data_IF_131297694227
#
_entry.id   IF_131297694227
#
_cell.length_a   1.000
_cell.length_b   1.000
_cell.length_c   1.000
_cell.angle_alpha   90.00
_cell.angle_beta   90.00
_cell.angle_gamma   90.00
#
_symmetry.space_group_name_H-M   'P 1'
#
loop_
_entity.id
_entity.type
_entity.pdbx_description
1 polymer ?
#
# COMPACT_ATOMS: atom_id res chain seq x y z
N UNK A 1 5.71 -4.76 17.78
CA UNK A 1 5.90 -5.46 16.88
C UNK A 1 5.34 -6.79 16.77
N UNK A 2 4.63 -6.98 15.45
CA UNK A 2 3.37 -7.46 15.35
C UNK A 2 4.49 -8.69 14.70
N UNK A 3 4.50 -10.46 15.25
CA UNK A 3 4.73 -11.36 15.06
C UNK A 3 4.12 -12.38 13.92
N UNK A 4 4.28 -12.70 12.84
CA UNK A 4 4.25 -14.27 12.58
C UNK A 4 3.42 -15.10 13.37
N UNK A 5 3.95 -15.36 14.64
CA UNK A 5 3.80 -16.14 14.90
C UNK A 5 2.37 -15.81 15.99
N UNK A 6 2.66 -14.79 16.43
CA UNK A 6 1.40 -14.11 17.42
C UNK A 6 0.01 -14.25 16.74
N UNK A 7 0.02 -14.25 14.98
CA UNK A 7 -1.12 -14.11 14.44
C UNK A 7 -1.19 -15.56 13.73
N UNK A 8 -0.79 -17.05 14.12
CA UNK A 8 -0.95 -17.82 13.49
C UNK A 8 -0.65 -18.11 12.31
N UNK A 9 0.77 -17.50 12.26
CA UNK A 9 1.49 -17.73 10.40
C UNK A 9 2.87 -18.21 11.13
N UNK A 10 2.94 -19.28 10.56
CA UNK A 10 4.55 -19.79 10.51
C UNK A 10 5.59 -19.03 10.17
N UNK A 11 6.64 -18.43 11.23
CA UNK A 11 7.36 -17.58 10.74
C UNK A 11 8.38 -18.18 9.61
N UNK A 12 8.69 -19.34 9.81
CA UNK A 12 9.41 -20.02 8.37
C UNK A 12 8.97 -19.47 7.05
N UNK A 13 7.10 -20.11 6.85
CA UNK A 13 6.85 -19.62 5.72
C UNK A 13 6.41 -17.74 5.41
N UNK A 14 6.46 -17.03 6.68
CA UNK A 14 6.56 -15.72 6.42
C UNK A 14 7.87 -15.46 6.21
N UNK A 15 9.02 -15.79 6.50
CA UNK A 15 10.59 -15.31 5.95
C UNK A 15 11.05 -15.87 4.81
N UNK A 16 10.12 -17.03 4.54
CA UNK A 16 10.11 -17.77 2.76
C UNK A 16 8.94 -16.67 1.73
N UNK A 17 7.97 -16.10 1.82
CA UNK A 17 7.04 -15.00 1.40
C UNK A 17 7.90 -13.87 1.42
N UNK A 18 9.04 -13.29 2.36
CA UNK A 18 10.13 -12.01 2.69
C UNK A 18 10.87 -12.54 1.18
N UNK A 19 11.43 -13.48 0.81
CA UNK A 19 12.57 -13.64 0.29
C UNK A 19 11.41 -13.72 -1.45
N UNK A 20 10.76 -14.71 -1.46
CA UNK A 20 10.04 -14.75 -2.48
C UNK A 20 9.60 -13.10 -2.74
N UNK A 21 9.06 -12.28 -2.64
CA UNK A 21 8.72 -11.15 -2.63
C UNK A 21 9.90 -10.22 -3.67
N UNK A 22 10.92 -10.19 -1.85
CA UNK A 22 11.63 -9.10 -2.04
C UNK A 22 13.26 -9.09 -2.64
N UNK A 23 13.89 -10.44 -2.31
CA UNK A 23 15.22 -11.20 -2.68
C UNK A 23 15.03 -11.71 -4.18
N UNK A 24 14.79 -10.50 -5.15
CA UNK A 24 14.70 -11.18 -6.19
C UNK A 24 15.60 -10.07 -7.20
N UNK A 25 16.08 -10.48 -8.12
CA UNK A 25 16.86 -9.85 -9.28
C UNK A 25 16.18 -8.79 -9.99
N UNK A 26 16.56 -7.21 -9.56
CA UNK A 26 15.64 -6.17 -10.32
C UNK A 26 16.34 -6.77 -11.80
N UNK A 27 16.10 -6.47 -12.65
CA UNK A 27 16.16 -6.44 -14.38
C UNK A 27 16.76 -5.29 -14.93
N UNK A 28 17.87 -5.75 -15.85
CA UNK A 28 18.66 -4.37 -16.21
C UNK A 28 17.40 -3.26 -17.37
N UNK A 29 17.88 -2.67 -17.49
CA UNK A 29 16.95 -1.76 -18.16
C UNK A 29 15.81 -1.84 -19.43
N UNK A 30 16.10 -3.36 -19.94
CA UNK A 30 15.21 -3.94 -21.26
C UNK A 30 14.91 -5.07 -20.36
N UNK A 31 14.92 -5.29 -19.28
CA UNK A 31 14.41 -6.86 -18.57
C UNK A 31 12.98 -7.37 -17.80
N UNK A 32 12.12 -8.41 -18.11
CA UNK A 32 11.20 -7.88 -17.94
C UNK A 32 11.25 -8.08 -15.58
N UNK A 33 10.56 -7.82 -15.42
CA UNK A 33 10.31 -7.94 -14.01
C UNK A 33 10.08 -9.31 -13.45
N UNK A 34 10.50 -10.18 -12.15
CA UNK A 34 10.24 -11.53 -12.03
C UNK A 34 9.25 -12.32 -12.30
N UNK A 35 7.69 -11.16 -11.28
CA UNK A 35 6.84 -11.81 -11.63
C UNK A 35 6.10 -11.98 -12.96
N UNK A 36 6.69 -11.53 -13.96
CA UNK A 36 6.11 -11.48 -15.35
C UNK A 36 6.56 -12.53 -16.26
N UNK A 37 7.79 -13.77 -15.37
CA UNK A 37 7.84 -14.88 -15.56
C UNK A 37 7.48 -16.12 -15.62
N UNK A 38 6.78 -16.96 -17.12
CA UNK A 38 6.37 -17.88 -16.87
C UNK A 38 6.56 -19.06 -16.35
N UNK A 39 8.20 -18.87 -15.80
CA UNK A 39 8.81 -20.05 -15.53
C UNK A 39 9.04 -19.95 -14.21
N UNK A 40 9.09 -18.69 -13.61
CA UNK A 40 9.11 -18.49 -12.07
C UNK A 40 7.94 -19.65 -11.19
N UNK A 41 8.76 -20.24 -10.19
CA UNK A 41 7.80 -21.07 -9.29
C UNK A 41 7.02 -19.90 -8.95
N UNK A 42 5.74 -20.40 -8.66
CA UNK A 42 4.41 -19.99 -7.47
C UNK A 42 4.56 -20.50 -6.32
N UNK A 43 4.61 -19.10 -5.35
CA UNK A 43 4.77 -19.51 -4.27
C UNK A 43 3.29 -19.70 -3.35
N UNK A 44 3.31 -21.00 -2.97
CA UNK A 44 1.61 -21.66 -2.59
C UNK A 44 1.74 -21.22 -0.81
N UNK A 45 0.57 -19.85 -0.69
CA UNK A 45 0.51 -20.03 1.06
C UNK A 45 -1.40 -19.68 0.22
N UNK A 46 -2.06 -20.41 1.20
CA UNK A 46 -3.64 -20.42 1.41
C UNK A 46 -4.20 -18.82 1.18
N UNK A 47 -5.36 -17.90 1.36
CA UNK A 47 -5.85 -16.86 1.04
C UNK A 47 -5.93 -16.28 2.59
N UNK A 48 -5.93 -17.23 3.64
CA UNK A 48 -5.23 -16.68 4.95
C UNK A 48 -3.77 -16.48 5.46
N UNK A 49 -3.20 -17.33 4.89
CA UNK A 49 -1.79 -17.16 5.26
C UNK A 49 -1.28 -16.17 4.43
N UNK A 50 -1.46 -15.55 3.21
CA UNK A 50 -1.65 -14.60 2.58
C UNK A 50 -1.61 -13.07 3.33
N UNK A 51 -3.04 -13.18 3.76
CA UNK A 51 -3.64 -12.15 4.56
C UNK A 51 -2.81 -11.98 6.05
N UNK A 52 -2.43 -12.76 6.52
CA UNK A 52 -1.51 -12.77 7.63
C UNK A 52 -0.25 -12.48 7.15
N UNK A 53 0.66 -12.74 6.23
CA UNK A 53 1.69 -12.38 5.53
C UNK A 53 1.73 -11.01 5.04
N UNK A 54 0.47 -10.00 4.65
CA UNK A 54 0.61 -8.79 4.30
C UNK A 54 0.36 -7.98 5.65
N UNK A 55 -0.39 -8.78 6.66
CA UNK A 55 -0.24 -8.33 8.16
C UNK A 55 1.15 -7.49 8.62
N UNK A 56 1.94 -8.76 8.89
CA UNK A 56 3.05 -8.98 9.30
C UNK A 56 4.05 -7.63 8.88
N UNK A 57 3.95 -8.06 7.08
CA UNK A 57 4.33 -7.34 6.07
C UNK A 57 4.52 -5.65 6.31
N UNK A 58 2.99 -5.56 6.63
CA UNK A 58 2.83 -4.04 6.95
C UNK A 58 3.55 -3.32 8.27
N UNK A 59 2.67 -3.99 9.20
CA UNK A 59 3.04 -3.75 10.70
C UNK A 59 4.59 -3.73 10.87
N UNK A 60 5.49 -4.14 10.50
CA UNK A 60 6.95 -4.33 10.21
C UNK A 60 7.73 -3.89 8.81
N UNK A 61 7.22 -3.44 8.20
CA UNK A 61 7.85 -2.85 6.68
C UNK A 61 9.26 -2.54 7.04
N UNK A 62 9.34 -1.26 7.40
CA UNK A 62 10.53 -0.77 7.87
C UNK A 62 11.79 -1.80 8.17
N UNK A 63 11.42 -2.58 9.33
CA UNK A 63 12.52 -3.35 9.47
C UNK A 63 12.49 -4.63 8.66
N UNK A 64 11.28 -5.05 7.97
CA UNK A 64 11.47 -6.60 7.12
C UNK A 64 12.27 -6.09 5.99
N UNK A 65 11.76 -4.54 5.78
CA UNK A 65 12.11 -4.63 4.01
C UNK A 65 13.78 -3.68 3.88
N UNK A 66 13.74 -3.29 5.44
CA UNK A 66 15.76 -2.69 5.39
C UNK A 66 16.75 -3.51 4.47
N UNK A 67 16.73 -5.20 4.38
CA UNK A 67 17.57 -5.20 3.80
C UNK A 67 18.06 -5.26 2.16
N UNK A 68 16.62 -4.81 1.78
CA UNK A 68 16.22 -4.22 0.23
C UNK A 68 16.68 -3.38 -0.31
N UNK A 69 16.87 -3.02 -1.45
CA UNK A 69 17.32 -1.93 -2.05
C UNK A 69 15.84 -1.41 -2.71
N UNK A 70 15.22 -0.03 -2.78
CA UNK A 70 14.48 0.31 -3.48
C UNK A 70 13.66 0.09 -4.61
N UNK A 71 14.73 -0.56 -5.83
CA UNK A 71 14.29 -1.44 -6.84
C UNK A 71 13.36 -2.65 -6.24
N UNK A 72 13.86 -3.41 -5.59
CA UNK A 72 12.97 -4.64 -4.60
C UNK A 72 12.02 -4.73 -4.00
N UNK A 73 12.10 -3.37 -3.50
CA UNK A 73 11.06 -2.97 -2.50
C UNK A 73 9.97 -2.97 -3.26
N UNK A 74 10.13 -2.00 -4.77
CA UNK A 74 8.66 -1.18 -5.13
C UNK A 74 8.44 -2.36 -6.00
N UNK A 75 9.62 -3.46 -6.50
CA UNK A 75 9.08 -4.51 -7.42
C UNK A 75 8.01 -5.34 -6.73
N UNK A 76 8.90 -5.70 -4.98
CA UNK A 76 7.76 -6.78 -4.06
C UNK A 76 6.73 -6.16 -3.86
N UNK A 77 6.38 -4.71 -3.54
CA UNK A 77 5.12 -4.34 -3.26
C UNK A 77 4.19 -4.35 -4.32
N UNK A 78 4.61 -4.20 -5.88
CA UNK A 78 3.91 -3.96 -6.59
C UNK A 78 3.22 -5.27 -6.92
N UNK A 79 3.99 -6.45 -6.75
CA UNK A 79 3.50 -7.51 -6.80
C UNK A 79 2.06 -8.21 -5.58
N UNK A 80 2.57 -7.76 -4.43
CA UNK A 80 1.40 -7.67 -3.86
C UNK A 80 0.11 -6.96 -3.93
N UNK A 81 0.07 -5.86 -4.47
CA UNK A 81 -0.92 -4.98 -4.77
C UNK A 81 -1.49 -5.18 -6.52
N UNK A 82 -0.97 -5.65 -7.24
CA UNK A 82 -1.15 -5.40 -8.79
C UNK A 82 -2.12 -7.01 -8.89
N UNK A 83 -3.37 -6.71 -9.46
CA UNK A 83 -3.98 -7.75 -9.78
C UNK A 83 -3.42 -7.97 -11.03
N UNK A 84 -2.94 -7.80 -11.89
CA UNK A 84 -1.86 -7.81 -13.03
C UNK A 84 -0.58 -8.98 -12.77
N UNK A 85 0.09 -8.43 -11.89
CA UNK A 85 1.41 -9.09 -11.28
C UNK A 85 0.22 -10.47 -10.36
N UNK A 86 -0.10 -11.03 -10.04
CA UNK A 86 -0.75 -12.16 -9.74
C UNK A 86 -1.65 -12.16 -8.52
N UNK A 87 -1.95 -13.27 -8.05
CA UNK A 87 -3.38 -13.39 -7.14
C UNK A 87 -3.71 -13.01 -5.90
N UNK A 88 -2.34 -12.23 -5.13
CA UNK A 88 -2.20 -11.97 -3.88
C UNK A 88 -3.03 -10.79 -3.38
N UNK A 89 -3.58 -9.53 -4.22
CA UNK A 89 -4.46 -8.65 -4.28
C UNK A 89 -6.08 -8.88 -4.11
N UNK A 90 -5.90 -10.25 -3.86
CA UNK A 90 -7.60 -10.67 -3.72
C UNK A 90 -7.57 -11.24 -2.58
N UNK A 91 -6.45 -11.89 -1.45
CA UNK A 91 -6.24 -12.60 -0.51
C UNK A 91 -7.40 -12.51 0.30
N UNK A 92 -7.15 -11.01 0.89
CA UNK A 92 -7.73 -10.83 2.31
C UNK A 92 -9.21 -10.58 1.90
N UNK A 93 -9.99 -10.53 0.95
CA UNK A 93 -11.35 -11.00 0.55
C UNK A 93 -12.01 -11.97 -0.52
N UNK A 94 -11.25 -13.14 0.01
CA UNK A 94 -11.55 -14.04 0.00
C UNK A 94 -12.53 -14.89 0.95
N UNK A 95 -13.40 -15.71 0.51
CA UNK A 95 -14.58 -15.71 1.59
C UNK A 95 -13.79 -17.07 2.54
N UNK A 96 -12.55 -17.66 2.26
CA UNK A 96 -12.09 -18.47 3.88
C UNK A 96 -11.45 -17.56 4.35
N UNK A 97 -11.33 -16.11 4.39
CA UNK A 97 -10.67 -15.25 5.34
C UNK A 97 -11.91 -14.73 6.20
N UNK A 98 -11.63 -14.65 7.55
CA UNK A 98 -12.11 -14.20 8.53
C UNK A 98 -12.49 -12.59 8.26
N UNK A 99 -13.10 -11.81 8.83
CA UNK A 99 -13.54 -10.51 8.19
C UNK A 99 -12.30 -9.70 9.73
N UNK A 100 -12.10 -10.75 10.46
CA UNK A 100 -11.23 -10.08 12.01
C UNK A 100 -9.66 -10.09 11.09
N UNK A 101 -9.13 -11.04 10.42
CA UNK A 101 -7.55 -10.95 9.84
C UNK A 101 -7.89 -10.57 8.66
N UNK A 102 -8.82 -9.99 7.98
CA UNK A 102 -8.70 -8.97 6.73
C UNK A 102 -8.61 -7.34 7.16
N UNK A 103 -9.34 -7.27 8.33
CA UNK A 103 -9.19 -6.24 9.02
C UNK A 103 -8.12 -5.48 10.04
N UNK A 104 -7.40 -6.75 10.64
CA UNK A 104 -5.95 -6.61 11.37
C UNK A 104 -5.43 -6.37 10.02
N UNK A 105 -5.15 -7.11 8.50
CA UNK A 105 -4.20 -6.47 7.62
C UNK A 105 -4.47 -4.54 7.37
N UNK A 106 -5.46 -4.33 7.36
CA UNK A 106 -5.80 -3.09 7.53
C UNK A 106 -5.23 -1.62 8.22
N UNK A 107 -5.94 -2.41 9.16
CA UNK A 107 -5.04 -2.11 10.50
C UNK A 107 -3.73 -1.71 11.20
N UNK A 108 -3.45 -2.61 10.35
CA UNK A 108 -1.48 -2.74 10.09
C UNK A 108 -1.26 -1.66 8.86
N UNK A 109 -1.80 -1.77 7.67
CA UNK A 109 -1.60 -1.03 6.52
C UNK A 109 -0.84 0.28 6.32
N UNK A 110 -1.51 1.23 7.22
CA UNK A 110 -0.77 2.56 7.45
C UNK A 110 0.67 2.50 7.99
N UNK A 111 1.24 1.63 8.81
CA UNK A 111 2.37 1.44 8.93
C UNK A 111 3.74 1.05 7.75
N UNK A 112 2.97 0.54 6.95
CA UNK A 112 3.77 0.52 5.38
C UNK A 112 4.59 1.95 4.94
N UNK A 113 3.49 2.89 5.01
CA UNK A 113 3.65 3.87 4.43
C UNK A 113 4.66 5.11 5.55
N UNK A 114 4.35 4.96 6.92
CA UNK A 114 4.75 5.58 8.03
C UNK A 114 6.64 5.04 7.99
N UNK A 115 6.42 3.72 8.39
CA UNK A 115 8.00 3.16 8.62
C UNK A 115 8.65 2.74 7.36
N UNK A 116 8.22 2.73 6.40
CA UNK A 116 9.05 2.53 5.06
C UNK A 116 8.94 3.09 3.47
N UNK A 117 7.68 3.68 3.39
CA UNK A 117 7.91 3.98 1.72
C UNK A 117 8.49 5.48 2.57
N UNK A 118 7.82 6.62 3.26
CA UNK A 118 7.81 7.64 3.51
C UNK A 118 8.97 7.91 3.61
N UNK A 119 9.84 7.40 4.73
CA UNK A 119 11.60 7.10 4.79
C UNK A 119 12.48 6.69 3.79
N UNK A 120 11.94 6.11 3.04
CA UNK A 120 12.84 5.71 1.59
C UNK A 120 12.74 6.51 0.68
N UNK A 121 11.19 7.14 0.25
CA UNK A 121 11.37 8.46 -0.40
C UNK A 121 12.23 9.45 0.33
N UNK A 122 11.98 10.08 1.15
CA UNK A 122 12.79 11.19 1.82
C UNK A 122 14.44 11.07 1.73
N UNK A 123 14.98 9.72 2.10
CA UNK A 123 16.12 9.66 1.56
C UNK A 123 17.12 9.48 0.42
N UNK A 124 15.79 8.68 -0.85
CA UNK A 124 16.34 9.07 -2.01
C UNK A 124 16.17 10.30 -2.78
N UNK A 125 15.16 11.12 -2.10
CA UNK A 125 15.03 12.64 -2.85
C UNK A 125 16.09 13.26 -2.14
N UNK A 126 16.96 13.10 -1.37
CA UNK A 126 18.08 14.11 -0.12
C UNK A 126 18.99 13.44 -1.10
N UNK A 127 19.49 12.02 -1.37
CA UNK A 127 20.45 11.47 -2.19
C UNK A 127 20.68 11.95 -3.67
N UNK A 128 19.31 12.84 -4.05
CA UNK A 128 19.36 13.01 -5.78
C UNK A 128 19.21 11.42 -6.31
N UNK A 129 18.23 10.10 -5.73
CA UNK A 129 18.11 9.00 -6.64
C UNK A 129 16.60 8.94 -7.34
N UNK A 130 16.55 9.71 -8.43
CA UNK A 130 15.67 9.75 -8.85
C UNK A 130 14.82 8.21 -9.11
N UNK A 131 15.53 7.36 -9.57
CA UNK A 131 15.22 6.09 -10.26
C UNK A 131 14.42 5.36 -9.11
N UNK A 132 15.35 5.47 -7.62
CA UNK A 132 14.31 5.30 -6.66
C UNK A 132 13.16 6.05 -6.15
N UNK A 133 13.16 7.30 -6.02
CA UNK A 133 12.19 8.30 -6.42
C UNK A 133 10.96 8.14 -7.14
N UNK A 134 11.25 7.94 -8.28
CA UNK A 134 9.97 7.23 -9.55
C UNK A 134 9.74 5.66 -9.16
N UNK A 135 10.48 5.01 -8.95
CA UNK A 135 9.78 3.33 -8.34
C UNK A 135 9.16 3.79 -7.04
N UNK A 136 9.50 4.29 -5.84
CA UNK A 136 8.47 4.02 -4.98
C UNK A 136 7.43 4.62 -4.95
N UNK A 137 7.35 5.88 -5.99
CA UNK A 137 6.24 7.01 -6.01
C UNK A 137 5.47 6.32 -6.42
N UNK A 138 5.68 5.22 -7.97
CA UNK A 138 4.84 4.71 -8.57
C UNK A 138 3.81 3.73 -7.90
N UNK A 139 4.65 2.89 -6.64
CA UNK A 139 4.11 1.82 -5.72
C UNK A 139 3.29 2.70 -5.34
N UNK A 140 3.33 4.10 -4.32
CA UNK A 140 2.83 4.79 -3.65
C UNK A 140 1.62 4.86 -4.19
N UNK A 141 1.58 5.65 -5.27
CA UNK A 141 0.18 5.77 -6.10
C UNK A 141 -0.77 4.75 -6.30
N UNK A 142 -0.12 3.62 -7.09
CA UNK A 142 -0.57 2.65 -7.57
C UNK A 142 -2.02 1.69 -6.55
N UNK A 143 -1.41 1.92 -5.56
CA UNK A 143 -2.29 1.22 -4.62
C UNK A 143 -3.91 1.02 -4.67
N UNK A 144 -4.50 2.55 -4.87
CA UNK A 144 -5.90 2.10 -4.99
C UNK A 144 -6.13 2.17 -6.30
N UNK A 145 -5.63 2.27 -7.60
CA UNK A 145 -5.82 2.08 -8.85
C UNK A 145 -5.67 0.44 -9.15
N UNK A 146 -4.77 -0.07 -8.27
CA UNK A 146 -4.87 -1.37 -9.08
C UNK A 146 -4.82 -2.36 -7.78
N UNK A 147 -5.36 -2.33 -6.66
CA UNK A 147 -5.70 -3.17 -5.48
C UNK A 147 -7.04 -3.26 -5.45
N UNK A 148 -7.91 -4.87 -6.22
CA UNK A 148 -8.88 -4.46 -6.29
C UNK A 148 -9.69 -4.93 -4.48
N UNK A 149 -8.95 -5.16 -3.72
CA UNK A 149 -9.32 -5.27 -2.44
C UNK A 149 -10.36 -4.10 -1.75
N UNK A 150 -9.80 -2.56 -2.45
CA UNK A 150 -10.61 -1.47 -1.96
C UNK A 150 -11.99 -0.78 -2.68
N UNK A 151 -12.22 -2.08 -3.88
CA UNK A 151 -13.21 -1.93 -4.50
C UNK A 151 -14.31 -3.06 -4.11
N UNK A 152 -13.79 -4.45 -3.93
CA UNK A 152 -14.41 -5.41 -3.67
C UNK A 152 -15.34 -5.45 -2.32
N UNK A 153 -14.50 -5.14 -1.43
CA UNK A 153 -14.67 -4.91 0.23
C UNK A 153 -15.72 -3.58 0.53
N UNK A 154 -15.92 -2.72 -0.61
CA UNK A 154 -16.73 -1.07 -0.26
C UNK A 154 -18.20 -1.67 0.24
N UNK A 155 -18.44 -2.78 0.08
CA UNK A 155 -20.15 -2.91 0.63
C UNK A 155 -19.95 -3.30 2.36
N UNK A 156 -18.50 -3.80 2.75
CA UNK A 156 -18.53 -3.95 4.52
C UNK A 156 -18.40 -2.71 4.85
N UNK A 157 -18.89 -2.38 6.39
CA UNK A 157 -18.88 -1.19 6.94
C UNK A 157 -17.81 -1.08 7.52
N UNK A 158 -16.78 -1.89 8.07
CA UNK A 158 -15.83 -1.85 8.77
C UNK A 158 -14.80 -1.95 7.89
N UNK A 159 -14.91 -2.20 6.63
CA UNK A 159 -13.73 -1.98 5.45
C UNK A 159 -14.36 -0.59 5.10
N UNK A 160 -14.86 0.29 4.68
CA UNK A 160 -14.44 1.02 4.92
C UNK A 160 -14.75 2.11 5.78
N UNK A 161 -14.60 2.17 7.47
CA UNK A 161 -14.09 2.92 8.09
C UNK A 161 -12.50 2.27 8.59
N UNK A 162 -12.12 1.25 7.66
CA UNK A 162 -10.53 1.10 8.28
C UNK A 162 -10.24 1.82 7.00
N UNK A 163 -10.57 1.59 5.87
CA UNK A 163 -9.70 2.87 4.50
C UNK A 163 -9.80 3.91 4.96
N UNK A 164 -10.91 4.76 5.20
CA UNK A 164 -10.79 6.29 5.53
C UNK A 164 -10.11 6.27 7.00
N UNK A 165 -9.40 5.44 8.00
CA UNK A 165 -8.26 5.60 8.87
C UNK A 165 -7.08 5.68 8.18
N UNK A 166 -7.06 4.49 7.39
CA UNK A 166 -5.30 4.39 6.03
C UNK A 166 -5.67 5.54 5.49
N UNK A 167 -6.30 5.94 4.52
CA UNK A 167 -6.42 7.58 4.31
C UNK A 167 -5.82 8.48 4.98
N UNK A 168 -6.52 8.89 6.30
CA UNK A 168 -6.47 9.69 7.16
C UNK A 168 -4.77 9.97 7.77
N UNK A 169 -4.67 8.50 7.61
CA UNK A 169 -3.18 8.58 8.43
C UNK A 169 -2.23 8.80 7.42
N UNK A 170 -3.07 8.32 6.38
CA UNK A 170 -1.19 8.69 5.28
C UNK A 170 -1.34 10.08 4.85
N UNK A 171 -2.38 10.50 5.22
CA UNK A 171 -2.49 12.30 4.81
C UNK A 171 -2.01 13.30 6.29
N UNK A 172 -1.82 12.58 6.88
CA UNK A 172 -1.15 13.32 8.14
C UNK A 172 0.75 12.97 7.92
N UNK A 173 0.97 11.97 7.36
CA UNK A 173 2.43 12.31 7.25
C UNK A 173 3.03 12.87 6.05
N UNK A 174 4.13 13.54 6.41
CA UNK A 174 4.92 14.28 6.32
C UNK A 174 5.52 14.43 5.00
N UNK A 175 5.48 13.43 4.08
CA UNK A 175 5.71 12.42 3.03
C UNK A 175 4.67 13.37 1.58
N UNK A 176 5.18 14.23 0.81
CA UNK A 176 4.22 14.65 -0.50
C UNK A 176 3.69 13.82 -1.13
N UNK A 177 4.43 12.30 -2.01
CA UNK A 177 3.99 11.69 -2.55
C UNK A 177 3.11 10.65 -1.78
N UNK A 178 3.19 10.49 -0.10
CA UNK A 178 2.04 9.23 0.34
C UNK A 178 1.20 10.43 0.66
N UNK A 179 1.27 11.95 0.79
CA UNK A 179 0.08 12.68 0.59
C UNK A 179 -0.96 12.59 -0.48
N UNK A 180 -0.16 12.75 -1.65
CA UNK A 180 -1.01 13.18 -3.17
C UNK A 180 -1.61 11.77 -2.95
N UNK A 181 -0.82 10.10 -2.86
CA UNK A 181 -1.48 9.05 -2.85
C UNK A 181 -2.80 8.61 -1.99
N UNK A 182 -2.36 9.43 -0.76
CA UNK A 182 -4.06 9.30 -0.13
C UNK A 182 -4.69 10.57 -0.69
N UNK A 183 -4.57 11.38 -1.31
CA UNK A 183 -5.56 12.10 -1.74
C UNK A 183 -6.44 11.14 -3.05
N UNK A 184 -5.39 10.49 -3.52
CA UNK A 184 -5.67 9.80 -4.87
C UNK A 184 -6.75 8.74 -4.19
N UNK A 185 -6.45 7.89 -2.91
CA UNK A 185 -7.54 7.09 -2.92
C UNK A 185 -8.69 7.08 -1.83
N UNK A 186 -8.66 9.05 -1.54
CA UNK A 186 -9.89 9.81 -1.07
C UNK A 186 -10.93 9.76 -2.39
N UNK A 187 -10.40 10.09 -3.58
CA UNK A 187 -11.02 10.55 -4.84
C UNK A 187 -11.59 9.47 -5.30
N UNK A 188 -11.11 7.68 -5.08
CA UNK A 188 -12.05 6.94 -5.48
C UNK A 188 -12.71 5.98 -5.03
N UNK A 189 -12.09 6.32 -3.56
CA UNK A 189 -13.09 6.16 -2.46
C UNK A 189 -14.67 7.14 -2.08
N UNK A 190 -14.36 8.11 -2.04
CA UNK A 190 -15.46 9.30 -1.25
C UNK A 190 -16.91 8.87 -1.19
N UNK A 191 -17.38 8.35 -2.86
CA UNK A 191 -18.56 8.54 -3.22
C UNK A 191 -19.10 6.64 -2.26
N UNK A 192 -18.30 5.86 -2.11
CA UNK A 192 -18.24 4.59 -1.14
C UNK A 192 -18.35 4.35 0.28
N UNK A 193 -17.35 5.54 0.79
CA UNK A 193 -17.04 5.81 2.05
C UNK A 193 -18.23 6.38 2.90
N UNK A 194 -19.42 7.20 2.69
CA UNK A 194 -20.42 7.26 3.35
C UNK A 194 -20.15 8.51 4.46
N UNK A 195 -19.07 9.47 4.20
CA UNK A 195 -18.65 10.26 5.02
C UNK A 195 -18.15 11.77 4.51
N UNK A 196 -19.30 12.07 3.30
CA UNK A 196 -18.97 13.34 3.02
C UNK A 196 -18.27 14.28 3.67
N UNK A 197 -19.56 14.93 4.52
CA UNK A 197 -18.89 15.76 5.61
C UNK A 197 -17.76 15.32 6.29
N UNK A 198 -17.19 14.87 6.63
CA UNK A 198 -15.83 14.24 7.32
C UNK A 198 -14.77 14.35 6.38
N UNK A 199 -14.78 13.89 5.23
CA UNK A 199 -14.25 13.97 4.00
C UNK A 199 -13.72 15.65 3.47
N UNK A 200 -14.86 15.98 3.72
CA UNK A 200 -15.02 17.55 2.74
C UNK A 200 -13.62 18.91 4.39
N UNK A 201 -14.68 18.24 5.41
CA UNK A 201 -13.89 18.81 6.29
C UNK A 201 -12.35 18.38 7.09
N UNK A 202 -11.85 17.61 6.55
CA UNK A 202 -10.70 16.55 6.24
C UNK A 202 -9.65 17.56 5.33
N UNK A 203 -10.05 17.33 4.55
CA UNK A 203 -9.38 18.24 3.03
C UNK A 203 -9.49 19.06 2.94
N UNK A 204 -10.33 20.55 4.00
CA UNK A 204 -10.50 22.01 4.11
C UNK A 204 -9.61 22.00 5.25
N UNK A 205 -8.61 21.20 6.21
CA UNK A 205 -7.91 21.49 6.93
C UNK A 205 -6.24 20.82 6.45
N UNK A 206 -6.62 20.20 5.70
CA UNK A 206 -5.24 19.79 4.69
C UNK A 206 -4.58 20.80 4.09
N UNK A 207 -5.57 20.99 3.16
CA UNK A 207 -5.92 22.68 1.85
C UNK A 207 -5.17 23.69 2.73
N UNK A 208 -5.49 24.01 4.36
CA UNK A 208 -5.24 25.41 5.15
C UNK A 208 -3.65 25.03 5.55
N UNK A 209 -2.93 23.22 5.85
CA UNK A 209 -1.55 23.01 6.31
C UNK A 209 -0.96 23.44 4.60
N UNK A 210 -1.38 22.83 3.64
CA UNK A 210 -0.36 22.73 2.09
C UNK A 210 -0.70 23.69 1.26
N UNK A 211 -1.12 25.44 2.18
CA UNK A 211 -1.45 26.68 1.16
C UNK A 211 -0.49 26.90 0.05
N UNK A 212 0.67 26.83 -0.07
CA UNK A 212 1.68 27.26 -0.81
C UNK A 212 2.19 26.00 -1.59
N UNK A 213 1.94 25.05 -1.81
CA UNK A 213 1.45 23.96 -2.97
C UNK A 213 0.19 23.74 -3.68
N UNK A 214 0.37 24.77 -4.57
CA UNK A 214 -1.04 24.92 -5.83
C UNK A 214 -1.29 23.48 -6.03
N UNK A 215 -0.51 23.02 -6.36
CA UNK A 215 -1.00 21.34 -7.19
C UNK A 215 -1.49 20.78 -5.97
N UNK A 216 -0.63 20.45 -4.74
CA UNK A 216 -1.52 19.40 -4.01
C UNK A 216 -2.96 20.04 -3.15
N UNK A 217 -2.92 21.22 -3.17
CA UNK A 217 -4.33 22.11 -3.03
C UNK A 217 -5.27 21.60 -3.78
N UNK A 218 -4.86 21.76 -5.10
CA UNK A 218 -6.04 21.61 -5.98
C UNK A 218 -6.16 19.94 -6.48
N UNK A 219 -5.16 19.46 -6.27
CA UNK A 219 -5.48 17.52 -6.53
C UNK A 219 -6.50 17.69 -4.65
N UNK A 220 -6.16 17.86 -3.64
CA UNK A 220 -6.70 17.91 -2.22
C UNK A 220 -8.53 18.15 -3.00
N UNK A 221 -8.72 19.48 -3.46
CA UNK A 221 -10.28 19.92 -3.62
C UNK A 221 -10.81 18.82 -4.81
N UNK A 222 -10.18 18.12 -6.02
CA UNK A 222 -10.72 17.73 -6.64
C UNK A 222 -11.15 16.23 -6.46
N UNK A 223 -9.56 15.48 -5.25
CA UNK A 223 -10.44 14.04 -4.24
C UNK A 223 -11.65 14.35 -3.44
N UNK A 224 -11.55 15.37 -2.98
CA UNK A 224 -13.12 15.76 -2.11
C UNK A 224 -14.07 15.63 -2.76
N UNK A 225 -14.44 15.68 -4.34
CA UNK A 225 -15.33 15.70 -5.30
C UNK A 225 -15.83 14.19 -5.87
N UNK A 226 -14.41 13.38 -5.67
CA UNK A 226 -14.39 12.41 -6.32
C UNK A 226 -13.72 12.11 -7.70
N UNK A 227 -12.68 13.49 -8.27
CA UNK A 227 -12.82 14.02 -9.12
C UNK A 227 -10.82 13.57 -9.42
N UNK A 228 -10.30 12.71 -9.34
CA UNK A 228 -9.20 12.12 -9.42
C UNK A 228 -8.67 11.26 -10.67
N UNK A 229 -7.70 11.27 -11.45
CA UNK A 229 -7.27 10.61 -12.45
C UNK A 229 -6.05 9.72 -12.23
#
# INVERSE_FOLDING_TARGET
>A
MLTAQAIGLDPALYAAALRYLFDRPVPLKDGQEWYWDIDEPEFVATPLEWTRIQTVLFANAGADLAPYDNQQVGMGLNHVMSNNAGNIPHMAVDASVPLADAMQMMQAFPSLWRDCIGPRLDQAGAAGDASSVTRLDFVCHMWFDVWPTFWNARHISEWRDAQWLVLSEMLDMPCREVQRSALHGIGHSVRYLQRDEVVRQRIARFVDTVKGDIELVNYALAAADGMVQ
#
